data_IF_431323660984
#
_entry.id   IF_431323660984
#
_cell.length_a   1.000
_cell.length_b   1.000
_cell.length_c   1.000
_cell.angle_alpha   90.00
_cell.angle_beta   90.00
_cell.angle_gamma   90.00
#
_symmetry.space_group_name_H-M   'P 1'
#
loop_
_entity.id
_entity.type
_entity.pdbx_description
1 polymer ?
#
# COMPACT_ATOMS: atom_id res chain seq x y z
N UNK A 1 -2.10 14.31 13.15
CA UNK A 1 -2.55 13.84 11.98
C UNK A 1 -1.43 13.99 11.22
N UNK A 2 -0.58 13.15 10.18
CA UNK A 2 0.14 13.20 9.30
C UNK A 2 0.36 11.81 8.48
N UNK A 3 0.11 11.88 7.09
CA UNK A 3 0.34 10.58 6.46
C UNK A 3 1.58 10.10 5.81
N UNK A 4 2.81 9.43 6.37
CA UNK A 4 3.53 8.67 5.46
C UNK A 4 3.16 7.54 4.10
N UNK A 5 3.64 7.61 3.35
CA UNK A 5 2.89 6.85 2.11
C UNK A 5 4.50 6.24 1.34
N UNK A 6 4.95 5.40 2.16
CA UNK A 6 6.34 4.68 1.30
C UNK A 6 6.01 3.61 0.53
N UNK A 7 6.58 3.87 -0.89
CA UNK A 7 6.64 2.62 -2.12
C UNK A 7 7.58 1.46 -0.97
N UNK A 8 7.64 0.37 -1.18
CA UNK A 8 8.33 -1.04 -0.86
C UNK A 8 7.85 -1.93 -2.25
N UNK A 9 9.25 -2.04 -2.59
CA UNK A 9 9.27 -3.13 -3.50
C UNK A 9 10.23 -4.78 -2.90
N UNK A 10 9.46 -5.43 -2.45
CA UNK A 10 9.53 -7.03 -1.87
C UNK A 10 10.30 -7.86 -2.97
N UNK A 11 11.29 -8.15 -2.70
CA UNK A 11 11.83 -9.66 -4.03
C UNK A 11 11.16 -10.90 -2.86
N UNK A 12 10.74 -11.74 -4.12
CA UNK A 12 9.72 -12.99 -3.26
C UNK A 12 10.63 -13.89 -3.25
N UNK A 13 10.76 -14.97 -2.29
CA UNK A 13 12.31 -16.14 -1.88
C UNK A 13 11.79 -16.85 -3.06
N UNK A 14 10.62 -17.26 -3.37
CA UNK A 14 10.09 -18.35 -4.98
C UNK A 14 9.39 -17.12 -5.89
N UNK A 15 9.45 -17.82 -7.02
CA UNK A 15 8.38 -17.08 -7.91
C UNK A 15 7.14 -17.30 -7.42
N UNK A 16 6.44 -16.17 -7.43
CA UNK A 16 4.71 -16.37 -6.85
C UNK A 16 4.13 -16.98 -8.68
N UNK A 17 3.56 -17.66 -8.52
CA UNK A 17 2.79 -18.01 -9.97
C UNK A 17 1.32 -18.46 -9.84
N UNK A 18 0.39 -17.95 -10.10
CA UNK A 18 -1.12 -17.95 -10.83
C UNK A 18 -1.47 -18.19 -11.80
N UNK A 19 -2.70 -18.92 -12.31
CA UNK A 19 -2.77 -19.09 -13.88
C UNK A 19 -2.99 -17.99 -14.34
N UNK A 20 -2.96 -16.50 -13.45
CA UNK A 20 -2.89 -15.61 -14.11
C UNK A 20 -1.96 -14.70 -14.74
N UNK A 21 -0.62 -15.01 -14.15
CA UNK A 21 0.72 -14.85 -14.72
C UNK A 21 1.38 -15.44 -13.20
N UNK A 22 2.82 -14.47 -13.16
CA UNK A 22 3.95 -15.28 -12.23
C UNK A 22 4.81 -14.28 -12.19
N UNK A 23 5.33 -13.89 -10.95
CA UNK A 23 6.33 -12.62 -10.56
C UNK A 23 7.14 -13.19 -9.39
N UNK A 24 8.36 -12.27 -9.47
CA UNK A 24 9.35 -12.56 -8.58
C UNK A 24 9.45 -11.22 -7.56
N UNK A 25 8.95 -10.03 -8.00
CA UNK A 25 8.87 -9.21 -6.71
C UNK A 25 7.09 -8.90 -6.54
N UNK A 26 6.86 -8.63 -5.59
CA UNK A 26 5.39 -7.51 -4.75
C UNK A 26 5.77 -5.78 -4.45
N UNK A 27 5.09 -5.39 -5.19
CA UNK A 27 5.18 -4.05 -4.82
C UNK A 27 3.90 -3.88 -3.82
N UNK A 28 3.88 -2.21 -2.92
CA UNK A 28 3.33 -2.52 -1.49
C UNK A 28 3.34 -0.92 -1.83
N UNK A 29 2.44 -0.20 -1.02
CA UNK A 29 2.59 0.91 -0.28
C UNK A 29 2.29 0.82 0.84
N UNK A 30 3.33 1.28 2.41
CA UNK A 30 3.20 0.90 3.38
C UNK A 30 2.53 2.10 3.91
N UNK A 31 1.40 2.42 4.71
CA UNK A 31 0.79 3.52 4.98
C UNK A 31 0.82 4.00 6.47
N UNK A 32 1.79 4.90 7.06
CA UNK A 32 1.36 4.90 8.55
C UNK A 32 0.99 6.21 8.51
N UNK A 33 0.11 6.17 9.70
CA UNK A 33 -1.17 7.27 10.10
C UNK A 33 -0.42 7.35 11.42
N UNK A 34 0.43 8.47 11.36
CA UNK A 34 0.81 9.33 12.32
C UNK A 34 0.15 10.52 13.43
N UNK A 35 -0.08 10.41 14.72
CA UNK A 35 -0.54 11.06 15.53
C UNK A 35 0.05 11.70 16.97
N UNK A 36 0.77 12.55 17.35
CA UNK A 36 1.80 12.68 18.19
C UNK A 36 2.90 11.42 18.22
N UNK A 37 2.88 10.71 19.23
CA UNK A 37 3.76 9.76 19.49
C UNK A 37 3.14 8.36 19.12
N UNK A 38 1.92 8.20 18.91
CA UNK A 38 1.25 7.10 18.28
C UNK A 38 1.31 6.91 16.90
N UNK A 39 1.66 5.99 16.46
CA UNK A 39 1.81 5.43 14.92
C UNK A 39 0.57 4.14 14.52
N UNK A 40 -0.21 4.51 13.34
CA UNK A 40 -1.10 2.88 13.18
C UNK A 40 -0.26 2.70 11.83
N UNK A 41 0.22 1.57 11.34
CA UNK A 41 0.33 0.62 10.19
C UNK A 41 -0.53 0.00 9.49
N UNK A 42 -0.53 0.41 7.86
CA UNK A 42 -1.26 -0.30 6.80
C UNK A 42 -0.34 -0.67 6.07
N UNK A 43 -0.93 -1.07 4.78
CA UNK A 43 -0.32 -1.54 3.83
C UNK A 43 -1.44 -2.01 2.50
N UNK A 44 -1.41 -1.02 0.87
CA UNK A 44 -1.55 -1.64 0.13
C UNK A 44 -1.11 -2.04 -0.96
N UNK A 45 -1.21 -3.18 -1.23
CA UNK A 45 -0.76 -4.39 -2.02
C UNK A 45 -0.93 -4.32 -3.53
N UNK A 46 0.13 -4.06 -4.22
CA UNK A 46 -0.14 -3.98 -5.90
C UNK A 46 -0.50 -5.76 -6.10
N UNK A 47 -1.93 -5.79 -7.21
CA UNK A 47 -1.92 -7.02 -7.27
C UNK A 47 -2.65 -6.60 -9.06
N UNK A 48 -1.28 -7.27 -10.11
CA UNK A 48 -1.76 -7.30 -11.42
C UNK A 48 -3.47 -8.05 -12.02
N UNK A 49 -3.83 -9.10 -10.87
CA UNK A 49 -4.91 -9.85 -11.66
C UNK A 49 -5.95 -8.68 -10.87
N UNK A 50 -5.91 -8.10 -10.37
CA UNK A 50 -7.07 -6.57 -9.79
C UNK A 50 -6.47 -5.11 -10.55
N UNK A 51 -5.85 -4.86 -11.76
CA UNK A 51 -5.01 -4.15 -12.27
C UNK A 51 -5.01 -2.91 -10.84
N UNK A 52 -4.46 -3.70 -9.90
CA UNK A 52 -4.29 -2.44 -8.80
C UNK A 52 -2.55 -2.01 -8.57
N UNK A 53 -2.20 -0.72 -8.99
CA UNK A 53 -0.66 -0.82 -8.74
C UNK A 53 -0.17 0.66 -7.40
N UNK A 54 1.08 0.25 -7.10
CA UNK A 54 1.08 1.38 -6.09
C UNK A 54 1.08 2.65 -6.55
N UNK A 55 1.82 2.90 -7.93
CA UNK A 55 1.48 4.09 -8.75
C UNK A 55 -0.09 4.66 -9.08
N UNK A 56 -1.05 3.98 -8.82
CA UNK A 56 -2.87 3.95 -8.40
C UNK A 56 -3.21 4.53 -7.17
N UNK A 57 -2.48 3.88 -6.08
CA UNK A 57 -2.53 3.74 -4.72
C UNK A 57 -2.23 5.51 -4.08
N UNK A 58 -1.02 5.58 -4.63
CA UNK A 58 -0.25 6.62 -3.41
C UNK A 58 -1.70 8.22 -4.30
N UNK A 59 -1.88 8.74 -5.59
CA UNK A 59 -3.01 10.04 -5.53
C UNK A 59 -4.12 10.23 -4.83
N UNK A 60 -4.69 8.24 -4.74
CA UNK A 60 -5.65 8.01 -4.08
C UNK A 60 -5.83 8.12 -2.61
N UNK A 61 -4.56 7.76 -1.92
CA UNK A 61 -4.12 7.50 -0.61
C UNK A 61 -4.93 8.41 0.34
N UNK A 62 -4.69 10.04 -0.13
CA UNK A 62 -4.65 11.03 1.06
C UNK A 62 -6.56 11.31 1.24
N UNK A 63 -7.26 11.22 0.12
CA UNK A 63 -8.64 10.92 0.25
C UNK A 63 -9.65 9.77 0.55
N UNK A 64 -9.20 8.76 0.39
CA UNK A 64 -9.38 7.41 1.33
C UNK A 64 -8.67 7.55 2.91
N UNK A 65 -8.29 8.41 3.15
CA UNK A 65 -7.61 8.07 4.60
C UNK A 65 -8.23 9.65 5.16
N UNK A 66 -8.17 10.28 4.68
CA UNK A 66 -9.40 12.14 5.25
C UNK A 66 -10.72 11.88 6.38
N UNK A 67 -11.27 10.66 6.01
CA UNK A 67 -12.51 10.52 6.71
C UNK A 67 -11.93 9.72 8.21
N UNK A 68 -10.72 9.12 8.51
CA UNK A 68 -9.92 8.55 9.56
C UNK A 68 -9.68 10.02 10.24
N UNK A 69 -8.91 10.77 9.91
CA UNK A 69 -8.28 11.67 10.23
C UNK A 69 -9.14 12.61 10.68
N UNK A 70 -10.58 13.29 10.14
CA UNK A 70 -11.62 13.87 10.68
C UNK A 70 -12.47 13.27 11.75
N UNK A 71 -11.92 11.92 12.52
CA UNK A 71 -12.94 10.95 12.96
C UNK A 71 -14.09 10.57 12.73
N UNK A 72 -13.69 10.15 11.66
CA UNK A 72 -15.44 9.15 10.54
C UNK A 72 -15.14 8.14 10.25
#
# INVERSE_FOLDING_TARGET
MQFLLPPITLRLRPTFRIAHGARDEQHSLLVELKDGPDSGWGEAVASPYYQLSVARCIPRAPSALMPIADGR
#
